data_IF_836860424897
#
_entry.id   IF_836860424897
#
_cell.length_a   1.000
_cell.length_b   1.000
_cell.length_c   1.000
_cell.angle_alpha   90.00
_cell.angle_beta   90.00
_cell.angle_gamma   90.00
#
_symmetry.space_group_name_H-M   'P 1'
#
loop_
_entity.id
_entity.type
_entity.pdbx_description
1 polymer ?
#
# COMPACT_ATOMS: atom_id res chain seq x y z
N UNK A 1 -11.71 -66.34 51.76
CA UNK A 1 -10.93 -65.33 51.91
C UNK A 1 -11.24 -65.10 50.25
N UNK A 2 -11.35 -64.13 49.94
CA UNK A 2 -11.50 -63.88 48.32
C UNK A 2 -11.23 -62.14 48.63
N UNK A 3 -10.10 -61.94 47.96
CA UNK A 3 -9.65 -60.33 47.94
C UNK A 3 -10.40 -60.02 46.69
N UNK A 4 -11.07 -58.84 46.77
CA UNK A 4 -11.64 -58.26 45.45
C UNK A 4 -10.83 -57.02 45.30
N UNK A 5 -9.68 -56.89 44.41
CA UNK A 5 -8.67 -55.99 43.81
C UNK A 5 -9.61 -54.80 42.99
N UNK A 6 -10.33 -53.73 43.42
CA UNK A 6 -10.52 -52.54 42.55
C UNK A 6 -9.70 -51.82 41.79
N UNK A 7 -10.10 -51.70 40.81
CA UNK A 7 -9.45 -51.26 39.48
C UNK A 7 -9.51 -49.32 39.40
N UNK A 8 -9.01 -48.21 40.06
CA UNK A 8 -9.14 -47.44 39.88
C UNK A 8 -8.81 -46.72 37.76
N UNK A 9 -10.12 -46.50 37.15
CA UNK A 9 -9.54 -45.73 36.00
C UNK A 9 -9.93 -44.18 36.03
N UNK A 10 -8.73 -44.16 36.06
CA UNK A 10 -8.53 -42.57 35.85
C UNK A 10 -8.86 -41.97 34.59
N UNK A 11 -9.85 -41.33 33.85
CA UNK A 11 -10.18 -40.61 32.76
C UNK A 11 -9.82 -39.24 33.00
N UNK A 12 -9.01 -39.14 31.84
CA UNK A 12 -8.61 -37.95 32.01
C UNK A 12 -9.29 -37.03 31.01
N UNK A 13 -9.74 -35.85 31.12
CA UNK A 13 -10.36 -35.06 30.63
C UNK A 13 -9.66 -34.30 29.86
N UNK A 14 -9.23 -34.07 28.34
CA UNK A 14 -8.21 -32.97 28.27
C UNK A 14 -9.40 -32.64 27.27
N UNK A 15 -9.82 -31.11 28.16
CA UNK A 15 -10.24 -29.99 27.50
C UNK A 15 -9.68 -29.64 26.99
N UNK A 16 -9.81 -29.83 25.67
CA UNK A 16 -9.43 -28.90 24.20
C UNK A 16 -10.32 -27.54 24.39
N UNK A 17 -9.69 -26.79 24.56
CA UNK A 17 -10.14 -25.42 24.18
C UNK A 17 -10.05 -25.23 22.68
N UNK A 18 -11.01 -25.60 21.57
CA UNK A 18 -11.95 -24.96 20.79
C UNK A 18 -11.41 -23.31 20.96
N UNK A 19 -10.37 -23.03 20.32
CA UNK A 19 -10.58 -21.53 19.65
C UNK A 19 -11.36 -21.39 18.75
N UNK A 20 -12.85 -20.36 18.98
CA UNK A 20 -13.26 -19.96 18.18
C UNK A 20 -12.88 -19.10 17.19
N UNK A 21 -12.84 -19.24 15.77
CA UNK A 21 -11.82 -18.09 14.87
C UNK A 21 -12.63 -16.64 15.31
N UNK A 22 -11.85 -15.81 15.79
CA UNK A 22 -11.82 -14.95 15.93
C UNK A 22 -12.62 -13.89 14.73
N UNK A 23 -13.47 -13.43 14.67
CA UNK A 23 -13.96 -12.77 13.75
C UNK A 23 -13.49 -11.39 13.29
N UNK A 24 -13.00 -11.09 12.02
CA UNK A 24 -12.75 -9.58 11.60
C UNK A 24 -13.06 -8.60 12.05
N UNK A 25 -14.03 -8.75 12.59
CA UNK A 25 -13.91 -7.05 13.96
C UNK A 25 -13.59 -7.42 14.66
N UNK A 26 -13.27 -8.26 15.59
CA UNK A 26 -12.39 -8.39 17.11
C UNK A 26 -10.96 -8.55 16.75
N UNK A 27 -10.53 -8.70 15.41
CA UNK A 27 -8.93 -8.16 15.48
C UNK A 27 -8.41 -7.16 15.43
N UNK A 28 -7.00 -6.99 15.56
CA UNK A 28 -6.43 -5.83 15.39
C UNK A 28 -6.41 -5.17 14.22
N UNK A 29 -6.29 -4.11 14.33
CA UNK A 29 -6.04 -3.61 12.90
C UNK A 29 -4.74 -3.42 12.65
N UNK A 30 -3.93 -3.89 11.29
CA UNK A 30 -2.55 -4.28 11.04
C UNK A 30 -1.56 -3.62 12.03
N UNK A 31 -1.85 -2.24 12.01
CA UNK A 31 -0.76 -1.11 12.33
C UNK A 31 -1.50 -0.18 13.13
N UNK A 32 -0.86 0.51 14.36
CA UNK A 32 -1.36 1.99 14.43
C UNK A 32 -1.83 3.08 13.40
N UNK A 33 -3.09 3.24 12.71
CA UNK A 33 -2.95 4.30 11.83
C UNK A 33 -3.24 3.61 10.39
N UNK A 34 -3.82 2.27 10.48
CA UNK A 34 -4.31 1.41 9.48
C UNK A 34 -5.24 1.81 8.89
N UNK A 35 -5.87 1.98 7.87
CA UNK A 35 -6.95 2.67 7.83
C UNK A 35 -7.72 2.16 6.35
N UNK A 36 -9.10 1.97 5.78
CA UNK A 36 -9.54 1.46 4.89
C UNK A 36 -10.04 -0.02 4.97
N UNK A 37 -10.33 -0.39 3.69
CA UNK A 37 -10.66 -2.05 3.88
C UNK A 37 -9.51 -2.85 4.16
N UNK A 38 -8.33 -2.45 3.73
CA UNK A 38 -7.16 -3.51 3.91
C UNK A 38 -7.02 -3.39 5.72
N UNK A 39 -7.61 -2.10 6.83
CA UNK A 39 -6.54 -2.32 7.71
C UNK A 39 -6.69 -3.35 8.82
N UNK A 40 -7.48 -4.34 8.41
CA UNK A 40 -7.36 -5.85 9.40
C UNK A 40 -6.25 -6.90 8.81
N UNK A 41 -5.57 -6.46 8.31
CA UNK A 41 -4.38 -7.55 7.58
C UNK A 41 -3.77 -8.08 8.56
N UNK A 42 -3.86 -9.15 8.95
CA UNK A 42 -2.50 -9.58 10.05
C UNK A 42 -1.22 -10.27 9.86
N UNK A 43 -0.75 -9.47 8.29
CA UNK A 43 0.89 -10.10 7.91
C UNK A 43 1.22 -11.59 8.13
N UNK A 44 2.44 -11.54 8.79
CA UNK A 44 3.23 -13.31 9.17
C UNK A 44 2.60 -13.19 10.60
N UNK A 45 1.84 -12.81 11.53
CA UNK A 45 2.40 -12.26 12.81
C UNK A 45 1.27 -13.22 13.32
N UNK A 46 0.74 -14.45 12.95
CA UNK A 46 0.28 -15.80 13.10
C UNK A 46 0.63 -16.68 12.55
N UNK A 47 1.63 -16.64 11.87
CA UNK A 47 2.38 -17.45 11.01
C UNK A 47 1.89 -17.77 9.73
N UNK A 48 2.00 -19.05 9.02
CA UNK A 48 1.75 -19.19 7.44
C UNK A 48 0.32 -19.80 7.64
N UNK A 49 -0.25 -20.20 8.60
CA UNK A 49 -1.55 -20.43 8.41
C UNK A 49 -2.81 -19.85 9.34
N UNK A 50 -2.02 -18.59 9.66
CA UNK A 50 -2.83 -17.39 10.58
C UNK A 50 -3.36 -17.82 12.24
N UNK A 51 -2.51 -18.99 12.40
CA UNK A 51 -2.74 -19.66 13.76
C UNK A 51 -1.87 -20.21 14.27
N UNK A 52 -0.23 -19.80 14.05
CA UNK A 52 0.74 -20.44 14.78
C UNK A 52 1.32 -18.80 14.96
N UNK A 53 3.27 -19.13 14.70
CA UNK A 53 3.67 -18.09 15.47
C UNK A 53 4.94 -17.50 13.97
N UNK A 54 4.82 -16.50 14.01
CA UNK A 54 5.96 -16.00 13.35
C UNK A 54 7.37 -16.60 12.80
N UNK A 55 7.69 -16.67 11.71
CA UNK A 55 9.13 -16.56 11.28
C UNK A 55 10.06 -15.00 11.14
N UNK A 56 10.73 -14.66 11.72
CA UNK A 56 11.40 -13.81 11.64
C UNK A 56 12.42 -13.92 10.41
N UNK A 57 12.84 -13.41 9.56
CA UNK A 57 13.60 -13.67 8.29
C UNK A 57 14.35 -11.99 8.09
N UNK A 58 15.49 -12.30 8.21
CA UNK A 58 16.82 -10.84 7.91
C UNK A 58 17.50 -11.35 6.18
N UNK A 59 17.15 -10.30 5.53
CA UNK A 59 17.23 -9.78 4.64
C UNK A 59 18.27 -9.36 4.71
N UNK A 60 19.54 -10.12 4.14
CA UNK A 60 21.38 -10.12 5.02
C UNK A 60 21.90 -9.40 3.78
N UNK A 61 21.69 -9.40 2.82
CA UNK A 61 22.44 -9.27 1.37
C UNK A 61 21.65 -8.60 0.53
N UNK A 62 22.31 -7.76 -0.85
CA UNK A 62 21.54 -7.18 -1.59
C UNK A 62 21.29 -8.09 -3.09
N UNK A 63 21.87 -9.31 -2.96
CA UNK A 63 21.67 -10.13 -4.44
C UNK A 63 20.02 -10.28 -4.62
N UNK A 64 19.85 -10.87 -5.45
CA UNK A 64 18.75 -11.02 -6.21
C UNK A 64 17.71 -12.36 -5.72
N UNK A 65 18.99 -13.84 -5.45
CA UNK A 65 18.17 -15.17 -4.80
C UNK A 65 19.15 -15.51 -4.06
N UNK A 66 18.81 -16.23 -3.52
CA UNK A 66 19.94 -17.34 -2.45
C UNK A 66 19.34 -17.08 -1.75
N UNK A 67 20.30 -17.31 -0.19
CA UNK A 67 20.03 -17.26 0.99
C UNK A 67 19.98 -15.57 1.71
N UNK A 68 19.71 -15.42 2.88
CA UNK A 68 19.65 -13.89 3.39
C UNK A 68 19.01 -13.03 2.22
N UNK A 69 18.60 -13.05 0.74
CA UNK A 69 17.85 -12.74 -0.47
C UNK A 69 16.45 -12.55 0.15
N UNK A 70 15.79 -11.16 -0.09
CA UNK A 70 14.41 -10.58 -0.34
C UNK A 70 13.53 -11.40 -0.96
N UNK A 71 14.29 -12.11 -2.18
CA UNK A 71 13.04 -13.09 -2.78
C UNK A 71 13.32 -14.27 -2.30
N UNK A 72 13.82 -15.23 -1.63
CA UNK A 72 14.02 -16.03 -0.44
C UNK A 72 12.96 -15.51 0.88
N UNK A 73 13.20 -14.56 1.28
CA UNK A 73 11.87 -13.54 2.33
C UNK A 73 10.94 -14.05 1.94
N UNK A 74 10.68 -13.49 0.86
CA UNK A 74 8.97 -13.78 0.17
C UNK A 74 8.67 -14.35 -0.20
N UNK A 75 9.53 -15.82 -0.43
CA UNK A 75 9.03 -17.05 -0.88
C UNK A 75 7.90 -18.02 -0.01
N UNK A 76 7.98 -17.73 0.76
CA UNK A 76 7.21 -18.70 1.70
C UNK A 76 6.38 -17.69 2.82
N UNK A 77 4.80 -18.07 3.39
CA UNK A 77 4.32 -17.82 3.98
C UNK A 77 4.62 -17.62 5.44
N UNK A 78 4.17 -16.92 6.62
CA UNK A 78 4.31 -17.03 8.02
C UNK A 78 5.31 -15.97 8.39
N UNK A 79 5.69 -14.80 7.96
CA UNK A 79 7.08 -14.16 8.11
C UNK A 79 7.05 -12.63 8.59
N UNK A 80 7.70 -12.29 9.08
CA UNK A 80 8.19 -10.98 9.34
C UNK A 80 9.19 -11.12 8.69
N UNK A 81 9.58 -10.02 7.84
CA UNK A 81 10.56 -9.94 7.20
C UNK A 81 11.38 -8.60 7.00
N UNK A 82 12.79 -8.25 8.13
CA UNK A 82 13.61 -7.22 8.11
C UNK A 82 14.59 -6.86 7.90
N UNK A 83 15.32 -5.87 7.88
CA UNK A 83 16.43 -5.37 6.50
C UNK A 83 17.32 -5.42 7.53
N UNK A 84 18.93 -6.24 7.07
CA UNK A 84 19.54 -6.00 7.92
C UNK A 84 20.70 -5.18 7.13
N UNK A 85 20.17 -4.83 5.88
CA UNK A 85 20.97 -3.98 4.86
C UNK A 85 20.23 -3.09 4.26
N UNK A 86 21.12 -1.99 3.76
CA UNK A 86 20.75 -0.56 2.68
C UNK A 86 20.93 -1.10 1.66
N UNK A 87 20.49 -0.61 0.39
CA UNK A 87 21.04 -0.52 -0.79
C UNK A 87 19.49 -0.60 -1.83
N UNK A 88 20.25 -0.99 -3.06
CA UNK A 88 19.06 -1.65 -4.52
C UNK A 88 19.38 -3.24 -4.15
N UNK A 89 18.73 -3.53 -4.49
CA UNK A 89 17.96 -5.23 -4.98
C UNK A 89 17.54 -4.84 -6.43
N UNK A 90 18.55 -5.63 -7.12
CA UNK A 90 18.49 -5.61 -8.53
C UNK A 90 17.94 -7.23 -8.90
N UNK A 91 16.58 -7.09 -9.05
CA UNK A 91 15.79 -7.94 -9.74
C UNK A 91 15.80 -8.55 -11.14
N UNK A 92 16.68 -10.12 -11.48
CA UNK A 92 17.20 -10.33 -12.94
C UNK A 92 15.66 -11.24 -13.61
N UNK A 93 14.37 -11.29 -12.55
CA UNK A 93 13.89 -12.08 -13.01
C UNK A 93 12.19 -11.09 -12.02
N UNK A 94 10.83 -11.48 -12.77
CA UNK A 94 10.14 -10.98 -11.72
C UNK A 94 9.96 -11.72 -10.33
N UNK A 95 9.52 -10.96 -9.54
CA UNK A 95 8.90 -11.56 -7.89
C UNK A 95 7.84 -11.99 -7.31
N UNK A 96 7.06 -12.55 -7.06
CA UNK A 96 6.32 -13.53 -6.78
C UNK A 96 6.21 -12.96 -4.72
N UNK A 97 5.61 -12.46 -4.39
CA UNK A 97 5.52 -12.38 -3.17
C UNK A 97 4.03 -13.26 -2.23
N UNK A 98 4.68 -14.19 -1.61
CA UNK A 98 3.83 -14.98 -0.72
C UNK A 98 3.02 -14.17 0.42
N UNK A 99 1.89 -14.28 0.60
CA UNK A 99 0.91 -14.13 1.33
C UNK A 99 1.39 -14.48 3.06
N UNK A 100 0.60 -13.98 3.88
CA UNK A 100 0.49 -14.18 5.40
C UNK A 100 2.25 -13.87 5.58
N UNK A 101 2.28 -12.29 5.02
CA UNK A 101 3.66 -12.26 5.17
C UNK A 101 3.54 -10.27 5.81
N UNK A 102 4.90 -10.07 6.97
CA UNK A 102 4.56 -8.78 7.29
C UNK A 102 6.38 -8.43 6.19
N UNK A 103 6.14 -7.02 5.44
CA UNK A 103 7.75 -6.95 4.99
C UNK A 103 7.61 -5.62 5.55
N UNK A 104 8.88 -5.15 6.51
CA UNK A 104 9.43 -3.68 7.44
C UNK A 104 10.26 -2.98 6.51
N UNK A 105 10.32 -2.95 5.54
CA UNK A 105 10.86 -2.04 5.10
C UNK A 105 11.99 -0.74 5.99
N UNK A 106 11.33 -0.27 6.80
CA UNK A 106 11.81 1.02 8.01
C UNK A 106 12.98 0.63 8.63
N UNK A 107 12.85 -1.02 8.55
CA UNK A 107 14.16 -1.82 9.68
C UNK A 107 15.49 -1.89 8.91
N UNK A 108 15.53 -1.24 7.35
CA UNK A 108 16.93 -1.15 7.00
C UNK A 108 17.92 -0.47 7.65
N UNK A 109 19.17 -0.22 7.60
CA UNK A 109 19.98 0.72 8.31
C UNK A 109 19.83 1.96 6.83
N UNK A 110 20.60 3.09 7.54
CA UNK A 110 21.06 4.22 6.49
C UNK A 110 19.86 4.73 5.73
N UNK A 111 19.72 4.63 4.31
CA UNK A 111 18.45 5.75 4.30
C UNK A 111 17.50 4.22 3.20
N UNK A 112 17.64 3.16 3.40
CA UNK A 112 16.42 1.82 3.77
C UNK A 112 17.01 1.13 2.15
N UNK A 113 16.24 0.34 1.76
CA UNK A 113 15.90 -0.48 0.79
C UNK A 113 15.30 0.21 -0.44
N UNK A 114 15.53 -0.08 -1.75
CA UNK A 114 14.95 -0.70 -3.01
C UNK A 114 15.09 -1.57 -3.83
N UNK A 115 13.91 -2.24 -4.25
CA UNK A 115 13.73 -3.13 -5.37
C UNK A 115 13.84 -2.82 -6.56
N UNK A 116 14.89 -2.88 -7.32
CA UNK A 116 14.57 -2.59 -9.02
C UNK A 116 14.47 -3.55 -9.69
N UNK A 117 14.15 -3.14 -11.09
CA UNK A 117 14.78 -3.82 -11.91
C UNK A 117 13.28 -4.63 -12.80
N UNK A 118 12.49 -5.51 -11.91
CA UNK A 118 11.72 -6.17 -12.81
C UNK A 118 10.48 -5.69 -11.86
N UNK A 119 9.02 -6.62 -12.24
CA UNK A 119 8.05 -6.59 -11.63
C UNK A 119 7.89 -6.93 -10.46
N UNK A 120 6.89 -6.56 -9.51
CA UNK A 120 6.64 -7.22 -7.92
C UNK A 120 5.48 -7.72 -7.54
N UNK A 121 4.62 -8.48 -7.79
CA UNK A 121 3.67 -9.31 -8.10
C UNK A 121 3.32 -9.50 -6.65
N UNK A 122 1.56 -9.32 -6.04
CA UNK A 122 1.00 -9.64 -5.04
C UNK A 122 -0.16 -10.28 -5.32
N UNK A 123 -0.08 -10.65 -6.35
CA UNK A 123 -0.99 -12.09 -6.86
C UNK A 123 -1.32 -13.04 -5.81
N UNK A 124 -2.52 -13.23 -5.29
CA UNK A 124 -2.95 -14.48 -3.84
C UNK A 124 -1.59 -14.32 -2.78
N UNK A 125 -1.64 -13.04 -2.57
CA UNK A 125 -0.81 -12.68 -1.20
C UNK A 125 -2.24 -12.24 -0.08
N UNK A 126 -2.37 -13.46 0.05
CA UNK A 126 -3.77 -12.95 1.08
C UNK A 126 -2.94 -12.72 2.24
N UNK A 127 -3.61 -12.11 3.22
CA UNK A 127 -2.92 -11.34 4.75
C UNK A 127 -1.72 -10.65 4.65
N UNK A 128 -1.67 -9.88 3.59
CA UNK A 128 -0.15 -9.02 3.68
C UNK A 128 -0.13 -7.31 4.28
N UNK A 129 1.01 -7.33 4.96
CA UNK A 129 1.54 -6.06 5.24
C UNK A 129 2.74 -5.72 4.82
N UNK A 130 3.06 -3.96 4.11
CA UNK A 130 3.65 -4.08 3.24
C UNK A 130 4.44 -2.47 3.78
N UNK A 131 5.53 -2.26 4.63
CA UNK A 131 5.75 -1.00 4.84
C UNK A 131 7.11 -0.26 4.53
N UNK A 132 7.54 0.90 4.23
CA UNK A 132 8.18 1.93 3.95
C UNK A 132 9.22 1.28 2.67
N UNK A 133 8.46 0.69 1.38
CA UNK A 133 8.97 -0.15 0.67
C UNK A 133 9.28 0.32 -0.58
N UNK A 134 10.44 0.38 -1.08
CA UNK A 134 10.38 1.22 -2.43
C UNK A 134 10.48 0.35 -3.95
N UNK A 135 9.77 0.33 -4.50
CA UNK A 135 9.48 -0.80 -5.62
C UNK A 135 9.13 -0.16 -7.07
N UNK A 136 10.35 -0.34 -7.66
CA UNK A 136 10.82 0.87 -8.90
C UNK A 136 11.37 -0.19 -10.02
N UNK A 137 10.30 -0.61 -11.07
CA UNK A 137 10.60 -1.42 -12.03
C UNK A 137 11.45 -1.01 -12.82
N UNK A 138 11.41 0.47 -13.44
CA UNK A 138 12.34 0.93 -14.60
C UNK A 138 12.31 0.25 -16.00
N UNK A 139 13.32 1.23 -16.93
CA UNK A 139 13.04 0.88 -18.05
C UNK A 139 14.00 -0.96 -18.47
N UNK A 140 14.87 -1.37 -17.56
CA UNK A 140 15.09 -2.74 -17.69
C UNK A 140 13.76 -3.43 -17.59
N UNK A 141 12.62 -3.43 -17.03
CA UNK A 141 11.64 -4.54 -17.02
C UNK A 141 10.91 -4.88 -18.28
N UNK A 142 10.22 -5.66 -17.70
CA UNK A 142 9.77 -6.22 -18.95
C UNK A 142 8.29 -5.00 -19.98
N UNK A 143 8.41 -5.15 -21.17
CA UNK A 143 7.75 -3.67 -21.84
C UNK A 143 5.78 -4.50 -21.15
N UNK A 144 4.98 -3.44 -21.14
CA UNK A 144 3.47 -3.74 -21.06
C UNK A 144 3.19 -4.44 -19.29
N UNK A 145 4.31 -3.91 -18.47
CA UNK A 145 4.41 -4.66 -17.12
C UNK A 145 4.12 -3.28 -16.14
N UNK A 146 3.24 -3.73 -15.21
CA UNK A 146 3.19 -2.88 -13.79
C UNK A 146 4.68 -2.96 -13.04
N UNK A 147 4.81 -1.87 -12.46
CA UNK A 147 6.01 -1.66 -11.20
C UNK A 147 5.24 -3.13 -10.44
N UNK A 148 4.17 -2.98 -9.38
CA UNK A 148 3.97 -4.11 -8.88
C UNK A 148 2.39 -3.75 -9.14
N UNK A 149 1.52 -4.81 -8.69
CA UNK A 149 0.35 -5.30 -8.43
C UNK A 149 -0.62 -6.46 -7.98
N UNK A 150 -1.87 -6.51 -7.73
CA UNK A 150 -2.35 -7.58 -7.56
C UNK A 150 -3.71 -7.84 -8.28
N UNK A 151 -3.67 -9.05 -8.80
CA UNK A 151 -4.99 -9.47 -9.57
C UNK A 151 -5.92 -10.48 -8.84
N UNK A 152 -5.55 -11.13 -7.56
CA UNK A 152 -6.66 -12.10 -6.81
C UNK A 152 -5.61 -12.20 -5.28
N UNK A 153 -6.42 -12.34 -4.52
CA UNK A 153 -6.30 -12.08 -2.85
C UNK A 153 -6.93 -11.42 -2.10
N UNK A 154 -6.33 -11.46 -0.50
CA UNK A 154 -7.43 -10.20 0.18
C UNK A 154 -6.63 -10.23 1.04
N UNK A 155 -7.06 -9.07 2.04
CA UNK A 155 -6.46 -8.41 2.98
C UNK A 155 -5.16 -8.04 2.92
N UNK A 156 -5.03 -7.19 2.28
CA UNK A 156 -3.60 -6.64 2.05
C UNK A 156 -3.68 -4.82 2.30
N UNK A 157 -2.35 -4.38 3.22
CA UNK A 157 -2.30 -3.05 3.36
C UNK A 157 -1.38 -3.36 2.97
N UNK A 158 -0.58 -1.70 2.50
CA UNK A 158 0.38 -1.23 1.31
C UNK A 158 0.61 0.10 2.40
N UNK A 159 1.83 0.45 2.95
CA UNK A 159 1.55 1.79 4.05
C UNK A 159 2.90 2.71 3.80
N UNK A 160 3.33 3.80 3.06
CA UNK A 160 4.64 4.08 2.73
C UNK A 160 5.04 3.79 1.79
N UNK A 161 4.93 3.04 0.76
CA UNK A 161 5.66 2.28 -0.31
C UNK A 161 5.82 3.71 -1.41
N UNK A 162 6.65 2.92 -2.30
CA UNK A 162 7.29 4.50 -3.61
C UNK A 162 7.19 3.31 -4.79
N UNK A 163 6.34 3.88 -5.35
CA UNK A 163 5.68 2.91 -6.48
C UNK A 163 6.70 3.39 -7.66
N UNK A 164 7.31 2.94 -8.50
CA UNK A 164 7.95 3.92 -9.96
C UNK A 164 8.19 3.20 -10.76
N UNK A 165 8.10 3.54 -12.29
CA UNK A 165 8.68 3.40 -13.35
C UNK A 165 7.48 1.88 -13.85
N UNK A 166 6.78 1.82 -13.54
CA UNK A 166 6.02 0.60 -14.33
C UNK A 166 5.80 0.94 -16.00
N UNK A 167 6.06 0.01 -16.74
CA UNK A 167 5.66 0.35 -18.31
C UNK A 167 4.17 -0.29 -19.18
N UNK A 168 3.33 -0.38 -18.20
CA UNK A 168 1.81 -0.54 -18.37
C UNK A 168 1.78 0.59 -17.06
N UNK A 169 1.20 -0.04 -15.86
CA UNK A 169 1.12 0.70 -14.82
C UNK A 169 1.84 0.71 -14.01
N UNK A 170 2.15 1.76 -12.42
CA UNK A 170 2.70 1.85 -11.72
C UNK A 170 2.62 0.78 -10.17
N UNK A 171 0.82 0.96 -9.95
CA UNK A 171 0.59 0.30 -9.04
C UNK A 171 -0.75 -0.12 -9.65
N UNK A 172 -1.73 -1.39 -9.75
CA UNK A 172 -2.45 -2.16 -9.88
C UNK A 172 -3.08 -3.32 -9.11
N UNK A 173 -4.56 -2.89 -8.70
CA UNK A 173 -5.09 -3.83 -7.44
C UNK A 173 -6.51 -4.35 -8.98
N UNK A 174 -6.49 -5.15 -9.71
CA UNK A 174 -6.91 -5.38 -11.06
C UNK A 174 -7.13 -6.86 -11.48
N UNK A 175 -8.41 -6.74 -11.86
CA UNK A 175 -8.64 -8.27 -12.17
C UNK A 175 -10.16 -8.18 -13.77
N UNK A 176 -9.65 -9.24 -14.44
CA UNK A 176 -10.37 -8.93 -15.68
C UNK A 176 -12.14 -9.55 -15.21
N UNK A 177 -12.52 -9.90 -13.38
CA UNK A 177 -13.51 -10.65 -13.51
C UNK A 177 -13.93 -9.60 -11.86
N UNK A 178 -14.62 -8.76 -11.98
CA UNK A 178 -14.57 -7.86 -10.76
C UNK A 178 -15.12 -8.63 -9.67
N UNK A 179 -15.85 -9.73 -9.76
CA UNK A 179 -16.14 -10.53 -8.61
C UNK A 179 -15.37 -11.56 -7.78
N UNK A 180 -13.68 -11.59 -9.04
CA UNK A 180 -13.36 -12.73 -8.66
C UNK A 180 -12.04 -11.61 -8.51
N UNK A 181 -11.70 -10.77 -8.11
CA UNK A 181 -10.65 -9.14 -7.86
C UNK A 181 -10.03 -9.26 -6.63
N UNK A 182 -9.05 -8.69 -6.28
CA UNK A 182 -8.86 -8.58 -4.74
C UNK A 182 -9.75 -8.08 -3.96
N UNK A 183 -9.77 -8.44 -2.62
CA UNK A 183 -10.53 -7.95 -1.72
C UNK A 183 -9.66 -7.53 -0.29
N UNK A 184 -10.54 -6.35 0.61
CA UNK A 184 -9.98 -6.04 1.60
C UNK A 184 -8.86 -5.26 1.34
N UNK A 185 -8.50 -4.35 0.26
CA UNK A 185 -7.16 -3.76 0.03
C UNK A 185 -7.14 -2.42 0.37
N UNK A 186 -6.16 -2.18 0.94
CA UNK A 186 -5.45 -0.64 1.11
C UNK A 186 -3.99 -0.01 0.77
N UNK A 187 -4.24 1.00 -0.26
CA UNK A 187 -2.88 1.50 -0.16
C UNK A 187 -2.65 2.91 0.10
N UNK A 188 -2.08 3.29 1.49
CA UNK A 188 -2.28 4.57 1.87
C UNK A 188 -0.51 5.06 2.03
N UNK A 189 -0.07 6.85 2.15
CA UNK A 189 0.84 7.16 2.60
C UNK A 189 1.99 6.89 1.71
N UNK A 190 1.42 6.73 0.20
CA UNK A 190 2.36 6.38 -0.77
C UNK A 190 2.69 7.02 -2.11
N UNK A 191 3.89 7.19 -2.69
CA UNK A 191 4.17 7.46 -3.37
C UNK A 191 3.70 6.46 -4.97
N UNK A 192 2.74 6.81 -6.19
CA UNK A 192 2.40 6.19 -7.85
C UNK A 192 3.14 6.86 -8.55
N UNK A 193 4.16 7.02 -9.05
CA UNK A 193 4.66 7.73 -9.98
C UNK A 193 5.05 7.20 -11.05
N UNK A 194 5.42 8.49 -12.16
CA UNK A 194 6.66 8.47 -13.44
C UNK A 194 6.44 7.17 -13.84
N UNK A 195 4.94 6.33 -14.47
CA UNK A 195 4.91 5.45 -15.40
C UNK A 195 5.44 6.00 -16.36
N UNK A 196 5.90 4.99 -17.39
CA UNK A 196 7.24 4.82 -18.45
C UNK A 196 6.55 4.93 -19.48
N UNK A 197 6.97 5.85 -20.63
CA UNK A 197 6.68 5.61 -21.80
C UNK A 197 6.41 4.45 -22.68
N UNK A 198 5.41 3.89 -23.21
CA UNK A 198 4.54 5.06 -24.32
C UNK A 198 2.96 4.95 -23.24
N UNK A 199 2.85 3.62 -22.16
CA UNK A 199 1.86 3.82 -21.43
C UNK A 199 1.78 5.27 -20.37
N UNK A 200 2.44 4.99 -19.60
CA UNK A 200 2.89 5.85 -18.30
C UNK A 200 1.02 6.23 -17.42
N UNK A 201 1.15 5.12 -16.70
CA UNK A 201 -0.03 4.75 -16.41
C UNK A 201 0.04 5.08 -14.20
N UNK A 202 -0.89 5.46 -13.30
CA UNK A 202 -0.67 5.11 -12.42
C UNK A 202 -1.09 3.92 -11.49
N UNK A 203 -2.34 3.92 -12.00
CA UNK A 203 -2.52 2.39 -11.24
C UNK A 203 -4.39 2.49 -12.18
N UNK A 204 -4.37 0.81 -12.09
CA UNK A 204 -6.08 0.16 -12.75
C UNK A 204 -6.39 -0.35 -11.43
N UNK A 205 -7.25 0.22 -10.67
CA UNK A 205 -8.18 0.09 -9.61
C UNK A 205 -9.76 -0.76 -9.89
N UNK A 206 -9.75 -2.04 -9.88
CA UNK A 206 -10.74 -3.12 -10.37
C UNK A 206 -11.31 -3.79 -9.81
N UNK A 207 -12.13 -4.03 -8.91
CA UNK A 207 -12.57 -4.89 -8.08
C UNK A 207 -14.08 -4.56 -7.44
N UNK A 208 -14.61 -5.81 -7.12
CA UNK A 208 -15.57 -5.58 -6.27
C UNK A 208 -15.51 -5.94 -4.86
N UNK A 209 -14.30 -6.03 -4.62
CA UNK A 209 -13.67 -6.55 -3.45
C UNK A 209 -13.66 -5.33 -2.29
N UNK A 210 -13.73 -4.14 -2.83
CA UNK A 210 -13.90 -2.85 -1.86
C UNK A 210 -11.66 -2.47 -2.30
N UNK A 211 -11.31 -1.35 -2.38
CA UNK A 211 -9.81 -0.97 -2.03
C UNK A 211 -10.41 0.59 -1.52
N UNK A 212 -9.25 1.16 -1.08
CA UNK A 212 -8.68 2.09 -0.16
C UNK A 212 -7.39 2.58 -0.67
N UNK A 213 -7.78 3.82 -1.67
CA UNK A 213 -6.59 5.21 -1.82
C UNK A 213 -6.64 6.01 -0.76
N UNK A 214 -5.72 5.91 0.09
CA UNK A 214 -5.95 7.27 1.58
C UNK A 214 -3.94 7.92 1.58
N UNK A 215 -4.29 9.22 1.73
CA UNK A 215 -3.34 10.13 1.64
C UNK A 215 -2.07 9.75 0.65
N UNK A 216 -2.00 9.18 -0.64
CA UNK A 216 -1.32 9.03 -1.69
C UNK A 216 -1.26 9.63 -2.10
N UNK A 217 0.28 10.35 -3.07
CA UNK A 217 0.42 11.02 -3.88
C UNK A 217 0.43 9.94 -5.15
N UNK A 218 0.05 10.79 -6.59
CA UNK A 218 0.07 10.22 -7.53
C UNK A 218 0.52 11.53 -8.33
N UNK A 219 1.84 11.18 -9.15
CA UNK A 219 2.52 12.04 -9.88
C UNK A 219 3.04 11.55 -11.30
N UNK A 220 2.90 12.69 -12.07
CA UNK A 220 4.45 12.82 -13.13
C UNK A 220 3.53 11.26 -14.61
N UNK A 221 2.24 10.93 -14.03
CA UNK A 221 1.67 9.76 -14.84
C UNK A 221 0.80 10.49 -15.35
N UNK A 222 0.85 9.73 -17.28
CA UNK A 222 0.24 10.43 -17.93
C UNK A 222 -1.39 10.29 -17.76
N UNK A 223 -1.87 9.38 -17.04
CA UNK A 223 -3.36 8.95 -17.07
C UNK A 223 -3.38 7.53 -15.72
N UNK A 224 -4.67 7.68 -15.38
CA UNK A 224 -4.82 6.76 -14.89
C UNK A 224 -4.61 6.55 -13.00
N UNK A 225 -4.72 7.38 -12.19
CA UNK A 225 -4.42 8.35 -11.08
C UNK A 225 -5.61 8.26 -10.06
N UNK A 226 -6.29 7.09 -10.21
CA UNK A 226 -6.15 6.49 -10.86
C UNK A 226 -7.42 6.14 -11.86
N UNK A 227 -7.68 4.96 -12.47
CA UNK A 227 -8.76 4.68 -13.28
C UNK A 227 -9.36 3.42 -12.76
N UNK A 228 -10.67 4.09 -12.08
CA UNK A 228 -11.41 2.93 -11.31
C UNK A 228 -12.59 2.07 -11.67
N UNK A 229 -12.81 1.04 -11.34
CA UNK A 229 -13.96 0.11 -11.54
C UNK A 229 -14.11 -0.77 -10.69
N UNK A 230 -15.39 -0.93 -10.18
CA UNK A 230 -15.80 -1.60 -9.28
C UNK A 230 -15.82 -0.61 -7.94
N UNK A 231 -15.67 -1.38 -6.63
CA UNK A 231 -15.88 -0.71 -4.74
C UNK A 231 -14.55 0.38 -4.82
N UNK A 232 -14.78 1.56 -5.08
CA UNK A 232 -13.00 2.06 -4.22
C UNK A 232 -13.27 3.19 -3.34
N UNK A 233 -12.86 3.49 -2.52
CA UNK A 233 -13.00 4.84 -1.65
C UNK A 233 -11.11 5.61 -1.73
N UNK A 234 -11.26 7.20 -1.84
CA UNK A 234 -10.87 7.48 -2.72
C UNK A 234 -10.68 8.89 -2.23
N UNK A 235 -10.14 8.80 -1.23
CA UNK A 235 -9.79 10.02 0.33
C UNK A 235 -8.09 10.23 0.80
N UNK A 236 -7.89 11.87 0.48
CA UNK A 236 -6.93 12.67 1.16
C UNK A 236 -5.94 12.38 0.22
N UNK A 237 -5.87 11.57 -1.23
CA UNK A 237 -5.16 11.80 -2.18
C UNK A 237 -4.69 12.82 -2.71
N UNK A 238 -3.20 13.30 -3.13
CA UNK A 238 -2.93 13.91 -3.95
C UNK A 238 -2.53 13.73 -5.61
N UNK A 239 -3.07 14.36 -6.34
CA UNK A 239 -2.51 14.17 -7.72
C UNK A 239 -2.38 15.23 -8.43
N UNK A 240 -0.84 15.06 -8.89
CA UNK A 240 0.24 16.27 -9.24
C UNK A 240 0.69 15.64 -11.22
N UNK A 241 0.58 17.10 -11.83
CA UNK A 241 1.60 16.66 -12.99
C UNK A 241 0.54 15.57 -14.22
N UNK A 242 -0.74 15.43 -13.98
CA UNK A 242 -0.87 14.09 -15.40
C UNK A 242 -1.18 14.95 -16.62
N UNK A 243 -1.23 13.74 -17.29
CA UNK A 243 -1.25 14.55 -18.70
C UNK A 243 -2.61 14.70 -19.37
N UNK A 244 -2.64 13.97 -20.81
CA UNK A 244 -4.20 14.08 -21.72
C UNK A 244 -4.79 12.97 -21.55
N UNK A 245 -4.60 12.09 -20.54
CA UNK A 245 -5.67 10.80 -20.73
C UNK A 245 -6.25 11.06 -19.09
N UNK A 246 -6.12 11.30 -17.85
CA UNK A 246 -6.79 11.81 -16.95
C UNK A 246 -6.16 11.52 -15.62
N UNK A 247 -6.83 12.88 -14.58
CA UNK A 247 -6.00 12.67 -13.60
C UNK A 247 -7.07 11.57 -12.83
N UNK A 248 -7.93 11.72 -12.06
CA UNK A 248 -8.93 10.62 -12.29
C UNK A 248 -10.16 10.06 -13.35
N UNK A 249 -9.88 8.55 -13.61
CA UNK A 249 -10.21 8.01 -14.21
C UNK A 249 -11.74 7.00 -14.19
N UNK A 250 -12.95 7.77 -14.40
CA UNK A 250 -14.42 7.30 -13.98
C UNK A 250 -14.35 6.06 -14.86
N UNK A 251 -13.89 5.04 -15.85
CA UNK A 251 -14.05 3.86 -16.10
C UNK A 251 -14.83 3.76 -17.16
N UNK A 252 -14.98 4.98 -18.15
CA UNK A 252 -15.32 5.57 -19.20
C UNK A 252 -16.04 4.67 -20.24
N UNK A 253 -15.42 3.41 -20.32
CA UNK A 253 -15.80 2.28 -21.46
C UNK A 253 -15.91 0.86 -20.86
N UNK A 254 -16.98 0.85 -19.46
CA UNK A 254 -17.41 0.03 -18.59
C UNK A 254 -18.91 0.00 -18.45
N UNK A 255 -19.52 -1.63 -19.23
CA UNK A 255 -20.53 -1.46 -18.75
C UNK A 255 -20.94 -1.96 -17.85
N UNK A 256 -19.98 -2.42 -16.85
CA UNK A 256 -20.24 -2.25 -15.27
C UNK A 256 -20.33 -1.41 -14.28
N UNK A 257 -21.14 -1.63 -13.09
CA UNK A 257 -21.45 -0.80 -12.24
C UNK A 257 -20.50 -0.66 -11.17
N UNK A 258 -20.24 0.77 -11.14
CA UNK A 258 -18.83 1.17 -10.08
C UNK A 258 -19.56 2.02 -8.72
N UNK A 259 -18.90 1.86 -7.68
CA UNK A 259 -19.26 2.45 -6.32
C UNK A 259 -18.13 3.25 -5.81
N UNK A 260 -18.61 4.84 -6.09
CA UNK A 260 -16.86 5.21 -5.53
C UNK A 260 -16.86 6.55 -4.55
N UNK A 261 -16.58 6.34 -3.28
CA UNK A 261 -16.17 7.47 -2.25
C UNK A 261 -15.34 8.40 -2.63
N UNK A 262 -14.99 9.51 -3.45
CA UNK A 262 -14.13 10.48 -3.52
C UNK A 262 -14.09 12.26 -2.76
N UNK A 263 -13.32 11.67 -1.72
CA UNK A 263 -13.58 12.77 -1.02
C UNK A 263 -12.24 13.37 -0.23
N UNK A 264 -12.13 15.01 -0.43
CA UNK A 264 -10.95 15.63 0.32
C UNK A 264 -10.12 15.65 -0.66
N UNK A 265 -9.62 15.61 -1.95
CA UNK A 265 -8.46 14.90 -2.54
C UNK A 265 -8.08 16.46 -3.10
N UNK A 266 -7.06 16.66 -3.45
CA UNK A 266 -6.35 17.73 -3.79
C UNK A 266 -5.78 17.57 -5.54
N UNK A 267 -6.24 18.46 -6.73
CA UNK A 267 -5.30 17.73 -8.03
C UNK A 267 -5.04 19.17 -8.14
N UNK A 268 -3.44 18.70 -8.18
CA UNK A 268 -2.58 20.39 -8.33
C UNK A 268 -2.23 19.64 -10.45
N UNK A 269 -2.41 20.62 -11.20
CA UNK A 269 -2.10 20.66 -12.66
C UNK A 269 -0.65 20.84 -12.73
N UNK A 270 0.29 20.20 -13.50
CA UNK A 270 1.78 20.40 -13.56
C UNK A 270 1.93 20.87 -14.94
N UNK A 271 3.27 20.99 -15.44
CA UNK A 271 3.68 21.32 -16.73
C UNK A 271 3.70 20.86 -17.91
N UNK A 272 2.57 19.83 -17.80
CA UNK A 272 2.41 18.56 -18.41
C UNK A 272 1.63 19.44 -19.57
N UNK A 273 1.74 19.19 -21.01
CA UNK A 273 1.23 19.73 -22.27
C UNK A 273 -0.08 19.44 -22.17
N UNK A 274 -1.40 20.04 -22.51
CA UNK A 274 -2.88 18.95 -22.69
C UNK A 274 -3.55 17.77 -21.66
N UNK A 275 -2.75 18.58 -20.13
CA UNK A 275 -3.58 18.12 -18.73
C UNK A 275 -5.17 18.12 -19.18
N UNK A 276 -5.75 17.12 -18.97
CA UNK A 276 -7.30 17.08 -19.15
C UNK A 276 -7.75 17.84 -17.41
N UNK A 277 -9.25 18.12 -17.10
CA UNK A 277 -10.06 18.33 -15.84
C UNK A 277 -9.60 17.05 -14.99
N UNK A 278 -9.65 16.89 -13.58
CA UNK A 278 -9.28 16.28 -12.56
C UNK A 278 -10.44 14.73 -12.75
N UNK A 279 -11.76 15.23 -13.42
CA UNK A 279 -12.61 13.77 -13.60
C UNK A 279 -12.90 13.97 -14.85
N UNK A 280 -12.70 12.58 -15.36
CA UNK A 280 -13.08 12.53 -17.18
C UNK A 280 -13.56 10.74 -16.81
N UNK A 281 -14.20 10.46 -17.61
CA UNK A 281 -15.09 9.30 -18.40
C UNK A 281 -15.70 8.35 -17.37
N UNK A 282 -16.92 9.44 -16.73
CA UNK A 282 -18.02 8.76 -16.52
C UNK A 282 -19.09 8.52 -17.43
N UNK A 283 -19.66 7.37 -16.74
CA UNK A 283 -21.14 7.21 -17.41
C UNK A 283 -22.11 6.57 -16.35
N UNK A 284 -23.03 6.59 -16.67
CA UNK A 284 -24.45 6.12 -16.25
C UNK A 284 -24.12 4.93 -15.12
N UNK A 285 -22.96 4.37 -15.29
CA UNK A 285 -22.93 3.03 -14.75
C UNK A 285 -21.99 3.46 -13.23
N UNK A 286 -20.85 4.56 -13.32
CA UNK A 286 -20.31 5.36 -12.27
C UNK A 286 -20.75 6.25 -11.42
N UNK A 287 -21.46 5.09 -10.47
CA UNK A 287 -21.90 5.95 -8.90
C UNK A 287 -20.91 6.32 -7.99
N UNK A 288 -21.23 7.78 -7.96
CA UNK A 288 -20.20 8.10 -6.99
C UNK A 288 -20.33 9.21 -5.71
N UNK A 289 -20.12 9.04 -4.55
CA UNK A 289 -20.41 10.87 -3.94
C UNK A 289 -19.25 11.27 -3.49
N UNK A 290 -18.67 12.70 -3.71
CA UNK A 290 -17.95 13.52 -3.93
C UNK A 290 -18.12 15.00 -3.04
N UNK A 291 -16.95 15.30 -2.14
CA UNK A 291 -17.17 16.11 -1.33
C UNK A 291 -15.79 16.43 -0.86
N UNK A 292 -15.18 18.15 -1.19
CA UNK A 292 -14.34 18.50 -0.75
C UNK A 292 -12.93 18.35 -1.05
N UNK A 293 -13.21 18.13 -2.57
CA UNK A 293 -11.97 17.92 -3.49
C UNK A 293 -12.01 19.10 -4.11
N UNK A 294 -10.22 18.97 -4.54
CA UNK A 294 -10.00 20.67 -4.69
C UNK A 294 -9.05 20.85 -6.12
N UNK A 295 -8.94 21.69 -6.90
CA UNK A 295 -8.01 21.65 -8.08
C UNK A 295 -7.79 23.23 -8.34
N UNK A 296 -6.30 22.83 -8.67
CA UNK A 296 -5.53 23.94 -8.85
C UNK A 296 -5.09 23.81 -9.91
N UNK A 297 -5.30 24.86 -10.92
CA UNK A 297 -5.12 24.53 -12.25
C UNK A 297 -4.02 26.01 -12.78
N UNK A 298 -3.95 26.51 -12.42
CA UNK A 298 -3.19 28.08 -12.36
C UNK A 298 -1.66 28.03 -12.37
N UNK A 299 -0.50 27.19 -12.49
CA UNK A 299 0.54 27.12 -12.38
C UNK A 299 1.36 28.09 -11.59
N UNK A 300 1.01 28.60 -10.83
CA UNK A 300 1.35 30.11 -10.11
C UNK A 300 2.35 29.78 -8.88
N UNK A 301 2.79 28.24 -8.67
CA UNK A 301 3.83 28.31 -7.61
C UNK A 301 2.73 28.75 -5.95
N UNK A 302 1.87 28.74 -6.19
CA UNK A 302 0.99 28.90 -4.85
C UNK A 302 -0.02 27.22 -4.70
N UNK A 303 -0.20 26.95 -3.32
CA UNK A 303 -1.46 26.33 -3.39
C UNK A 303 -2.85 26.90 -3.19
N UNK A 304 -3.53 27.45 -4.42
CA UNK A 304 -4.63 28.56 -3.80
C UNK A 304 -5.64 27.98 -5.04
N UNK A 305 -5.69 26.77 -5.07
CA UNK A 305 -6.69 26.02 -6.00
C UNK A 305 -8.13 26.67 -4.89
N UNK A 306 -9.17 26.04 -5.91
CA UNK A 306 -10.47 26.17 -5.37
C UNK A 306 -11.24 24.84 -5.21
N UNK A 307 -12.01 24.51 -4.53
CA UNK A 307 -13.05 23.48 -4.29
C UNK A 307 -13.88 23.47 -5.46
N UNK A 308 -14.02 21.76 -6.05
CA UNK A 308 -14.55 21.46 -6.95
C UNK A 308 -16.21 21.58 -7.00
N UNK A 309 -17.01 22.36 -7.78
CA UNK A 309 -18.36 22.88 -7.57
C UNK A 309 -19.40 21.58 -8.15
N UNK A 310 -20.55 21.34 -8.14
CA UNK A 310 -21.47 20.46 -8.38
C UNK A 310 -21.21 20.66 -9.95
N UNK A 311 -21.60 21.40 -10.28
CA UNK A 311 -21.24 21.93 -11.84
C UNK A 311 -19.77 21.42 -12.59
N UNK A 312 -18.87 21.33 -11.73
CA UNK A 312 -18.04 20.65 -12.69
C UNK A 312 -18.18 18.99 -12.74
N UNK A 313 -18.91 18.45 -11.55
CA UNK A 313 -18.71 17.19 -11.63
C UNK A 313 -19.86 16.76 -12.80
N UNK A 314 -21.15 17.30 -12.43
CA UNK A 314 -21.86 17.32 -13.48
C UNK A 314 -20.97 16.67 -14.83
N UNK A 315 -20.02 17.68 -14.90
CA UNK A 315 -19.41 17.13 -16.44
C UNK A 315 -18.51 16.57 -16.69
N UNK A 316 -18.69 15.47 -15.50
CA UNK A 316 -17.70 14.08 -15.65
C UNK A 316 -18.31 12.99 -16.44
N UNK A 317 -19.88 13.07 -16.51
CA UNK A 317 -20.82 11.91 -17.04
C UNK A 317 -20.96 10.72 -16.08
N UNK A 318 -20.62 10.66 -14.96
CA UNK A 318 -21.12 9.91 -13.53
C UNK A 318 -22.04 10.25 -13.24
N UNK A 319 -23.10 9.83 -11.86
CA UNK A 319 -23.71 9.87 -11.20
C UNK A 319 -23.67 10.03 -10.08
N UNK A 320 -23.91 10.94 -9.74
CA UNK A 320 -23.35 12.11 -8.70
C UNK A 320 -24.58 11.51 -7.67
N UNK A 321 -24.09 10.68 -6.35
CA UNK A 321 -25.14 10.48 -5.47
C UNK A 321 -24.98 11.93 -4.00
N UNK A 322 -25.96 12.14 -3.67
CA UNK A 322 -26.19 12.99 -2.74
C UNK A 322 -25.85 12.88 -1.65
N UNK A 323 -25.80 11.31 -0.75
CA UNK A 323 -25.05 11.41 0.31
C UNK A 323 -24.16 9.84 0.34
N UNK A 324 -23.47 9.66 1.32
CA UNK A 324 -22.75 8.19 1.48
C UNK A 324 -23.57 7.10 1.94
N UNK A 325 -25.03 7.80 2.26
CA UNK A 325 -26.57 6.66 2.32
C UNK A 325 -26.83 5.69 1.03
N UNK A 326 -27.05 6.72 0.32
CA UNK A 326 -27.22 6.52 -0.96
C UNK A 326 -26.24 5.84 -1.52
N UNK A 327 -25.00 5.77 -1.52
CA UNK A 327 -23.42 4.97 -1.90
C UNK A 327 -23.57 4.10 -1.41
N UNK A 328 -23.48 3.38 -0.03
CA UNK A 328 -23.46 2.26 0.71
C UNK A 328 -24.63 1.66 0.63
N UNK A 329 -25.90 1.99 0.31
CA UNK A 329 -27.17 1.41 -0.12
C UNK A 329 -27.14 0.81 -1.76
N UNK A 330 -26.61 1.51 -2.50
CA UNK A 330 -26.36 1.08 -3.93
C UNK A 330 -24.95 0.22 -4.03
N UNK A 331 -24.15 0.33 -3.41
CA UNK A 331 -22.95 -0.98 -3.25
C UNK A 331 -23.29 -2.23 -2.30
N UNK A 332 -24.20 -1.96 -1.94
CA UNK A 332 -24.32 -3.62 -1.01
C UNK A 332 -24.88 -4.43 -1.65
N UNK A 333 -25.46 -4.81 -2.93
CA UNK A 333 -25.86 -5.82 -3.84
C UNK A 333 -24.46 -6.26 -4.56
N UNK A 334 -22.95 -5.41 -4.74
CA UNK A 334 -22.23 -5.64 -5.49
C UNK A 334 -21.21 -5.76 -5.16
N UNK A 335 -20.80 -5.89 -3.90
CA UNK A 335 -19.61 -5.92 -3.38
C UNK A 335 -19.45 -7.79 -3.06
N UNK A 336 -18.28 -7.80 -3.19
CA UNK A 336 -17.74 -9.30 -2.87
C UNK A 336 -16.85 -9.66 -1.77
N UNK A 337 -16.86 -8.44 -1.35
CA UNK A 337 -15.99 -8.76 -0.08
C UNK A 337 -16.77 -8.62 1.44
N UNK A 338 -16.68 -8.82 2.66
CA UNK A 338 -17.00 -9.07 3.94
C UNK A 338 -17.44 -7.78 4.69
N UNK A 339 -17.80 -6.97 4.11
CA UNK A 339 -18.62 -5.19 4.10
C UNK A 339 -19.76 -4.85 3.97
N UNK A 340 -20.35 -3.84 4.24
CA UNK A 340 -21.68 -3.91 3.89
C UNK A 340 -21.92 -2.26 3.81
N UNK A 341 -20.85 -1.40 4.08
CA UNK A 341 -20.31 0.12 3.69
C UNK A 341 -18.81 0.39 3.64
N UNK A 342 -18.88 1.37 2.68
CA UNK A 342 -17.57 2.23 2.88
C UNK A 342 -16.83 2.43 4.32
N UNK A 343 -15.45 1.83 4.56
CA UNK A 343 -14.98 2.11 5.79
C UNK A 343 -14.97 3.55 6.06
N UNK A 344 -15.60 3.60 7.89
CA UNK A 344 -15.07 5.46 8.33
C UNK A 344 -13.19 5.23 8.06
N UNK A 345 -13.01 6.55 7.75
CA UNK A 345 -11.57 7.11 7.98
C UNK A 345 -11.62 7.73 8.90
N UNK A 346 -10.89 7.45 10.11
CA UNK A 346 -10.57 8.19 11.13
C UNK A 346 -9.73 9.60 11.52
N UNK A 347 -8.56 9.66 10.29
CA UNK A 347 -7.86 10.84 10.14
C UNK A 347 -8.23 11.44 8.83
N UNK A 348 -9.61 11.72 8.64
CA UNK A 348 -9.91 12.20 7.70
C UNK A 348 -9.72 14.23 7.80
N UNK A 349 -9.07 14.56 6.62
CA UNK A 349 -8.46 15.57 6.72
C UNK A 349 -9.46 16.74 5.52
N UNK A 350 -9.06 17.92 5.65
CA UNK A 350 -9.49 18.68 4.48
C UNK A 350 -8.62 18.37 3.26
N UNK A 351 -8.51 18.97 2.08
CA UNK A 351 -8.01 18.42 1.25
C UNK A 351 -6.52 19.59 1.17
N UNK A 352 -6.99 21.00 1.69
CA UNK A 352 -5.19 21.34 1.81
C UNK A 352 -4.99 21.08 2.95
N UNK A 353 -5.09 20.58 3.73
CA UNK A 353 -4.57 19.98 4.74
C UNK A 353 -3.70 18.33 4.62
N UNK A 354 -4.16 17.71 3.95
CA UNK A 354 -4.18 16.51 3.06
C UNK A 354 -3.30 17.13 1.65
N UNK A 355 -2.98 18.16 0.89
CA UNK A 355 -2.17 18.21 0.40
C UNK A 355 -0.16 18.94 0.83
N UNK A 356 -0.68 19.30 2.36
CA UNK A 356 0.27 19.48 3.15
C UNK A 356 1.06 17.63 3.69
N UNK A 357 0.35 17.50 4.19
CA UNK A 357 0.70 15.76 4.57
C UNK A 357 1.05 15.09 3.80
N UNK A 358 0.64 14.99 2.82
CA UNK A 358 1.00 14.35 1.37
C UNK A 358 2.38 14.71 1.19
N UNK A 359 2.98 16.17 1.06
CA UNK A 359 3.75 16.74 0.67
C UNK A 359 5.22 16.78 1.45
N UNK A 360 4.69 16.23 2.84
CA UNK A 360 5.65 15.87 3.96
C UNK A 360 5.91 14.32 4.02
N UNK A 361 5.26 13.64 4.05
CA UNK A 361 4.99 12.17 4.66
C UNK A 361 4.89 10.94 3.64
N UNK A 362 4.75 11.33 2.18
CA UNK A 362 4.31 10.06 1.02
C UNK A 362 5.45 9.76 1.06
N UNK A 363 5.01 7.74 0.25
CA UNK A 363 6.59 7.60 0.37
C UNK A 363 7.33 6.95 1.17
N UNK A 364 8.45 6.36 0.82
CA UNK A 364 9.07 4.89 1.54
C UNK A 364 9.72 6.20 2.48
N UNK A 365 9.08 6.90 4.00
CA UNK A 365 9.30 8.15 4.26
C UNK A 365 10.70 7.44 5.59
N UNK A 366 10.66 5.94 6.15
CA UNK A 366 11.52 5.41 6.65
C UNK A 366 12.31 4.61 6.11
N UNK A 367 13.51 4.52 6.77
CA UNK A 367 14.18 5.40 7.59
C UNK A 367 14.80 6.59 7.29
N UNK A 368 14.57 7.00 6.14
CA UNK A 368 14.48 8.12 5.40
C UNK A 368 14.02 8.05 3.79
N UNK A 369 13.38 9.30 3.44
CA UNK A 369 13.16 9.48 2.03
C UNK A 369 14.33 9.48 1.23
N UNK A 370 14.40 8.78 -0.17
CA UNK A 370 15.69 8.65 -0.51
C UNK A 370 15.58 10.14 -1.42
N UNK A 371 17.05 9.82 -2.71
CA UNK A 371 16.84 11.12 -3.46
C UNK A 371 15.76 10.95 -4.34
N UNK A 372 15.32 10.05 -4.81
CA UNK A 372 13.87 10.07 -6.16
C UNK A 372 12.55 10.63 -4.98
N UNK A 373 12.47 10.42 -4.01
CA UNK A 373 11.16 10.43 -3.40
C UNK A 373 11.40 12.49 -3.32
N UNK A 374 12.68 12.48 -2.53
CA UNK A 374 12.64 13.83 -2.21
C UNK A 374 12.34 14.78 -3.99
N UNK A 375 12.87 13.96 -4.97
CA UNK A 375 13.15 14.94 -6.06
C UNK A 375 11.21 15.09 -6.38
N UNK A 376 10.51 13.87 -6.11
CA UNK A 376 9.50 13.78 -6.13
C UNK A 376 8.99 14.82 -5.32
N UNK A 377 8.40 14.71 -4.04
CA UNK A 377 8.21 15.80 -3.20
C UNK A 377 8.40 17.22 -3.34
N UNK A 378 9.56 17.30 -3.85
CA UNK A 378 10.34 18.96 -4.30
C UNK A 378 9.22 19.15 -5.60
N UNK A 379 9.32 18.41 -6.34
CA UNK A 379 7.88 18.35 -7.70
C UNK A 379 6.60 19.51 -7.11
N UNK A 380 5.93 18.06 -6.43
CA UNK A 380 4.82 18.50 -5.39
C UNK A 380 5.03 20.23 -5.14
N UNK A 381 5.95 20.48 -3.79
CA UNK A 381 6.21 21.31 -3.48
C UNK A 381 6.69 22.55 -4.37
N UNK A 382 6.77 22.73 -5.47
CA UNK A 382 6.65 23.87 -6.62
C UNK A 382 5.21 24.37 -7.06
N UNK A 383 3.96 23.50 -6.76
CA UNK A 383 2.72 23.83 -6.87
C UNK A 383 2.28 24.29 -8.44
N UNK A 384 2.87 23.48 -9.11
CA UNK A 384 2.48 23.48 -11.00
C UNK A 384 3.31 23.91 -11.74
N UNK A 385 5.10 24.37 -11.07
CA UNK A 385 5.82 25.62 -11.81
C UNK A 385 6.99 24.18 -12.66
N UNK A 386 6.90 23.16 -11.52
CA UNK A 386 8.22 22.01 -11.55
C UNK A 386 7.35 20.30 -12.38
N UNK A 387 8.18 19.77 -12.78
CA UNK A 387 7.70 18.60 -13.70
C UNK A 387 7.95 18.06 -15.02
N UNK A 388 8.23 16.81 -15.62
CA UNK A 388 8.22 16.43 -17.01
C UNK A 388 6.80 17.47 -18.00
N UNK A 389 7.49 18.01 -18.80
CA UNK A 389 6.11 18.60 -19.83
C UNK A 389 5.58 17.73 -20.26
N UNK A 390 6.32 16.39 -20.56
CA UNK A 390 5.62 14.89 -21.60
C UNK A 390 6.27 13.84 -20.46
N UNK A 391 5.50 12.51 -20.96
CA UNK A 391 5.85 11.38 -20.03
C UNK A 391 7.51 11.44 -20.44
N UNK A 392 8.03 10.27 -19.36
CA UNK A 392 9.10 10.04 -18.93
C UNK A 392 9.35 8.63 -20.10
N UNK A 393 10.50 8.72 -20.70
CA UNK A 393 10.85 7.68 -21.64
C UNK A 393 12.13 6.53 -21.03
N UNK A 394 12.50 7.11 -20.02
CA UNK A 394 13.75 6.35 -19.38
C UNK A 394 13.96 7.26 -18.37
N UNK A 395 13.86 6.63 -16.79
CA UNK A 395 14.32 7.28 -15.75
C UNK A 395 15.63 7.42 -15.56
N UNK A 396 16.25 6.97 -16.17
CA UNK A 396 17.96 6.55 -16.03
C UNK A 396 18.37 8.47 -16.41
N UNK A 397 17.25 9.29 -17.35
CA UNK A 397 17.96 10.23 -17.67
C UNK A 397 17.29 11.48 -16.72
N UNK A 398 16.78 10.85 -16.07
CA UNK A 398 15.99 12.37 -15.12
C UNK A 398 17.58 12.43 -13.89
N UNK A 399 17.17 13.63 -12.95
CA UNK A 399 18.34 14.45 -12.37
C UNK A 399 19.21 13.32 -11.53
N UNK A 400 17.74 12.11 -11.05
CA UNK A 400 18.52 11.28 -10.07
C UNK A 400 19.16 10.21 -10.67
N UNK A 401 19.42 10.25 -12.08
CA UNK A 401 20.11 9.11 -13.07
C UNK A 401 19.26 7.18 -12.97
N UNK A 402 18.10 7.28 -12.55
CA UNK A 402 17.60 6.39 -11.88
C UNK A 402 17.35 5.93 -10.71
N UNK A 403 17.98 5.12 -9.85
CA UNK A 403 17.74 4.34 -8.64
C UNK A 403 18.18 5.50 -7.61
N UNK A 404 19.16 6.76 -8.05
CA UNK A 404 19.57 7.57 -7.22
C UNK A 404 20.52 6.87 -6.15
N UNK A 405 20.79 7.74 -5.01
CA UNK A 405 22.09 6.94 -4.22
C UNK A 405 20.99 6.81 -2.68
N UNK A 406 21.67 5.69 -2.54
CA UNK A 406 21.12 5.57 -1.02
C UNK A 406 22.28 5.12 -0.33
N UNK A 407 22.39 5.94 1.29
CA UNK A 407 23.30 6.04 2.14
C UNK A 407 23.18 4.92 2.59
N UNK A 408 24.74 4.00 3.13
CA UNK A 408 24.85 2.77 3.26
C UNK A 408 24.44 2.77 5.10
N UNK A 409 24.10 1.90 5.73
CA UNK A 409 23.95 2.10 7.28
C UNK A 409 24.43 0.86 7.81
N UNK A 410 24.56 1.16 9.36
CA UNK A 410 24.84 -0.20 10.20
C UNK A 410 23.44 -0.33 11.04
N UNK A 411 23.42 -1.89 10.75
CA UNK A 411 22.41 -2.38 11.56
C UNK A 411 22.66 -2.18 13.21
N UNK A 412 21.66 -1.57 14.46
CA UNK A 412 21.74 -1.61 15.58
C UNK A 412 22.29 -3.54 16.35
N UNK A 413 23.01 -3.39 17.26
CA UNK A 413 22.75 -4.49 17.91
C UNK A 413 21.70 -5.42 18.61
N UNK A 414 21.75 -6.71 18.31
CA UNK A 414 20.75 -7.69 18.67
C UNK A 414 21.35 -8.68 18.57
N UNK A 415 21.44 -8.93 19.74
CA UNK A 415 22.04 -10.35 20.60
C UNK A 415 21.82 -11.50 19.77
N UNK A 416 20.57 -11.68 19.86
CA UNK A 416 19.46 -13.15 19.30
C UNK A 416 19.56 -13.11 18.11
N UNK A 417 19.48 -12.10 17.03
CA UNK A 417 19.45 -12.30 15.98
C UNK A 417 17.58 -12.60 15.78
N UNK A 418 16.71 -11.88 16.46
CA UNK A 418 15.33 -12.09 16.56
C UNK A 418 14.64 -10.54 15.76
N UNK A 419 15.57 -9.35 15.57
CA UNK A 419 14.85 -8.36 14.60
C UNK A 419 14.74 -7.13 15.43
N UNK A 420 14.72 -7.19 16.91
CA UNK A 420 14.33 -5.93 18.10
C UNK A 420 16.02 -5.54 18.25
N UNK A 421 16.13 -4.31 18.37
CA UNK A 421 17.91 -4.36 19.26
C UNK A 421 17.88 -4.49 20.44
N UNK A 422 19.18 -4.99 20.94
CA UNK A 422 18.96 -4.90 22.64
C UNK A 422 18.66 -3.84 23.48
N UNK A 423 18.93 -2.70 22.93
CA UNK A 423 18.88 -1.16 23.81
C UNK A 423 16.87 -1.04 23.93
N UNK A 424 16.44 -1.59 22.66
CA UNK A 424 15.07 -1.72 23.06
C UNK A 424 14.20 -2.55 23.66
N UNK A 425 14.95 -3.55 23.99
CA UNK A 425 14.36 -5.13 24.26
C UNK A 425 14.46 -4.62 26.31
N UNK A 426 16.38 -4.29 26.44
CA UNK A 426 16.34 -4.33 27.62
C UNK A 426 15.03 -2.84 28.13
N UNK A 427 14.80 -2.02 27.45
CA UNK A 427 14.04 -0.93 28.01
C UNK A 427 12.48 -0.72 28.48
N UNK A 428 12.57 -2.29 27.57
CA UNK A 428 10.69 -2.79 27.34
C UNK A 428 10.45 -4.32 27.99
N UNK A 429 11.58 -4.33 28.90
CA UNK A 429 11.54 -5.88 29.74
C UNK A 429 11.67 -7.20 29.06
N UNK A 430 12.78 -7.13 27.98
CA UNK A 430 12.94 -8.56 27.56
C UNK A 430 13.92 -8.65 27.70
N UNK A 431 14.39 -9.80 26.75
CA UNK A 431 15.78 -10.31 27.45
C UNK A 431 16.38 -10.42 25.95
N UNK A 432 17.65 -9.54 25.87
CA UNK A 432 18.47 -9.58 24.24
C UNK A 432 19.17 -11.28 23.55
N UNK A 433 18.77 -12.11 24.76
CA UNK A 433 19.89 -13.25 24.44
C UNK A 433 18.17 -14.46 24.60
N UNK A 434 17.13 -14.14 24.27
CA UNK A 434 15.98 -14.96 23.84
C UNK A 434 15.21 -14.35 22.56
N UNK A 435 15.73 -15.18 21.65
CA UNK A 435 14.69 -14.85 20.22
C UNK A 435 13.53 -15.32 20.02
N UNK A 436 13.26 -15.95 21.25
CA UNK A 436 11.96 -16.52 20.93
C UNK A 436 10.76 -15.50 21.35
N UNK A 437 11.33 -14.07 22.38
CA UNK A 437 10.27 -13.30 22.36
C UNK A 437 9.91 -12.03 21.42
N UNK A 438 10.48 -11.59 20.48
CA UNK A 438 9.85 -11.07 19.29
C UNK A 438 8.93 -11.00 18.84
N UNK A 439 8.39 -12.73 18.52
CA UNK A 439 7.25 -13.47 17.72
C UNK A 439 6.22 -13.65 19.19
N UNK A 440 6.55 -13.55 20.53
CA UNK A 440 5.46 -13.13 21.20
C UNK A 440 4.47 -12.43 21.37
N UNK A 441 2.96 -12.49 21.26
CA UNK A 441 2.06 -11.68 21.46
C UNK A 441 2.18 -10.68 22.69
N UNK A 442 1.90 -9.35 22.54
CA UNK A 442 1.34 -8.23 23.72
C UNK A 442 0.35 -8.52 23.93
N UNK A 443 -0.04 -7.70 25.38
CA UNK A 443 -1.41 -7.68 25.67
C UNK A 443 -2.20 -6.93 24.04
N UNK A 444 -1.85 -6.20 23.86
CA UNK A 444 -2.27 -4.94 22.56
C UNK A 444 -2.52 -5.75 21.14
N UNK A 445 -2.50 -7.54 20.94
CA UNK A 445 -2.49 -8.58 20.17
C UNK A 445 -1.10 -8.51 18.40
N UNK A 446 -0.30 -7.31 19.02
CA UNK A 446 1.04 -7.22 18.69
C UNK A 446 2.05 -8.15 19.09
N UNK A 447 2.91 -8.57 17.80
CA UNK A 447 3.99 -8.97 18.48
C UNK A 447 5.41 -8.10 18.92
N UNK A 448 5.91 -8.77 19.51
CA UNK A 448 6.87 -7.65 20.07
C UNK A 448 7.69 -6.83 19.54
N UNK A 449 8.24 -7.85 18.15
CA UNK A 449 8.47 -7.16 17.02
C UNK A 449 8.31 -6.09 16.35
N UNK A 450 6.98 -6.03 16.06
CA UNK A 450 5.52 -5.58 15.29
C UNK A 450 5.51 -3.17 16.43
N UNK A 451 5.34 -4.02 17.76
CA UNK A 451 5.60 -3.02 18.85
C UNK A 451 6.99 -1.81 18.97
N UNK A 452 8.07 -2.80 18.72
CA UNK A 452 9.66 -2.20 18.77
C UNK A 452 9.08 -1.22 16.86
N UNK A 453 8.82 -2.03 16.07
CA UNK A 453 8.58 -1.61 14.70
C UNK A 453 7.73 -0.02 14.82
N UNK A 454 6.84 0.19 15.39
CA UNK A 454 5.88 1.35 15.87
C UNK A 454 6.66 2.28 16.48
N UNK A 455 7.51 1.97 16.63
CA UNK A 455 8.48 3.22 17.69
C UNK A 455 9.71 3.77 16.77
N UNK A 456 9.96 3.29 15.84
CA UNK A 456 10.56 3.81 14.30
C UNK A 456 10.20 4.92 13.73
N UNK A 457 11.39 6.06 13.91
CA UNK A 457 10.84 7.54 13.48
C UNK A 457 11.79 8.07 12.83
#
# INVERSE_FOLDING_TARGET
MKLFSRLLLYVSLSTGLCHSPVSAADRPIAFPGAEGFGRHAIGGRLGADGNGSAEIYHVTNLNDSGEGSFREGVSRSGRIIVFDVSGTIHLESPLQVKGHNTILGQTAPGDGVQIYGNQVSFSGADELIVRHLRLRMGIDGAPGKDACGAAYGENMIFDHVSVLWGKDECFSISANNLDRGPRNITIQNSIIGQGLQTHSCGGLIQTNGGVTLYRNLYIDNKTRNPKVKGITQFVNNVVYNWGNGAAYNMSGNSERTSYAEISGNYFVKGPWIGATPPFVGGNDNFHFYAEGNYYDANLNGKPDGGEITAEDYEKCGGDRLADKTALNRGMAGQTTGSFSSFPEIEGLMSAPEALEWVGLNAGASLPAHDEVDRYLLAQLSSYGTSGPERGISNEKLLPHKGTGYLRPGVRKADSDNDGIPDEWEIANGLNPHDGTDAVRLSPDGYTYIEEYVFTIR
#
